data_IF_639356199359
#
_entry.id   IF_639356199359
#
_cell.length_a   1.000
_cell.length_b   1.000
_cell.length_c   1.000
_cell.angle_alpha   90.00
_cell.angle_beta   90.00
_cell.angle_gamma   90.00
#
_symmetry.space_group_name_H-M   'P 1'
#
loop_
_entity.id
_entity.type
_entity.pdbx_description
1 polymer ?
#
# COMPACT_ATOMS: atom_id res chain seq x y z
N UNK A 1 8.79 -14.65 -3.57
CA UNK A 1 8.65 -15.84 -5.40
C UNK A 1 8.70 -14.54 -6.18
N UNK A 2 9.90 -14.69 -6.64
CA UNK A 2 9.72 -13.67 -8.15
C UNK A 2 9.16 -14.10 -9.27
N UNK A 3 7.62 -13.67 -9.57
CA UNK A 3 7.63 -14.44 -10.36
C UNK A 3 8.25 -14.02 -11.81
N UNK A 4 8.22 -15.14 -13.11
CA UNK A 4 8.70 -15.06 -14.39
C UNK A 4 8.00 -13.93 -15.17
N UNK A 5 7.41 -13.07 -14.75
CA UNK A 5 6.43 -12.26 -15.45
C UNK A 5 6.49 -10.84 -14.71
N UNK A 6 7.23 -11.04 -13.71
CA UNK A 6 7.79 -9.71 -12.82
C UNK A 6 8.71 -9.07 -13.54
N UNK A 7 8.17 -7.74 -14.10
CA UNK A 7 9.20 -6.78 -15.13
C UNK A 7 10.35 -6.28 -13.62
N UNK A 8 10.18 -6.08 -12.60
CA UNK A 8 11.33 -5.17 -12.05
C UNK A 8 12.17 -6.36 -11.00
N UNK A 9 13.37 -5.34 -11.33
CA UNK A 9 14.23 -6.13 -10.69
C UNK A 9 13.86 -6.23 -8.83
N UNK A 10 14.24 -7.75 -9.08
CA UNK A 10 14.12 -8.31 -7.28
C UNK A 10 15.58 -7.95 -6.58
N UNK A 11 15.36 -7.79 -5.34
CA UNK A 11 15.93 -8.11 -4.60
C UNK A 11 17.58 -6.65 -4.17
N UNK A 12 16.50 -6.00 -5.01
CA UNK A 12 17.20 -4.58 -4.87
C UNK A 12 16.14 -3.37 -3.63
N UNK A 13 16.83 -2.52 -3.34
CA UNK A 13 16.34 -1.62 -2.88
C UNK A 13 16.32 0.09 -3.92
N UNK A 14 14.85 0.71 -3.69
CA UNK A 14 15.22 1.89 -4.31
C UNK A 14 13.93 3.14 -3.56
N UNK A 15 14.03 4.21 -4.51
CA UNK A 15 13.40 5.30 -3.68
C UNK A 15 12.10 5.27 -4.61
N UNK A 16 10.66 5.48 -3.49
CA UNK A 16 9.65 5.74 -4.35
C UNK A 16 9.42 6.95 -4.67
N UNK A 17 8.66 7.24 -6.37
CA UNK A 17 7.84 5.94 -6.45
C UNK A 17 8.80 4.67 -7.56
N UNK A 18 9.79 4.97 -8.37
CA UNK A 18 10.48 4.43 -9.32
C UNK A 18 11.00 2.97 -8.75
N UNK A 19 10.85 2.11 -9.51
CA UNK A 19 11.17 0.97 -9.26
C UNK A 19 12.09 0.41 -10.58
N UNK A 20 13.33 0.28 -10.63
CA UNK A 20 13.89 -0.35 -11.75
C UNK A 20 13.86 -1.64 -12.42
N UNK A 21 13.46 -1.32 -13.55
CA UNK A 21 13.19 -2.81 -14.61
C UNK A 21 14.30 -3.79 -14.81
N UNK A 22 14.39 -4.76 -15.54
CA UNK A 22 15.00 -5.58 -15.57
C UNK A 22 15.95 -5.35 -17.19
N UNK A 23 14.61 -5.09 -17.78
CA UNK A 23 14.74 -4.82 -19.47
C UNK A 23 15.62 -3.09 -19.27
N UNK A 24 15.88 -2.58 -18.20
CA UNK A 24 15.48 -1.40 -18.04
C UNK A 24 14.96 -0.16 -18.16
N UNK A 25 15.74 1.19 -17.44
CA UNK A 25 14.33 2.22 -17.13
C UNK A 25 13.87 2.28 -16.02
N UNK A 26 13.18 2.32 -15.97
CA UNK A 26 12.04 2.68 -14.17
C UNK A 26 10.61 2.61 -14.70
N UNK A 27 9.64 2.07 -13.31
CA UNK A 27 8.54 2.06 -13.67
C UNK A 27 7.88 3.22 -12.44
N UNK A 28 6.66 4.13 -12.89
CA UNK A 28 6.34 4.52 -11.69
C UNK A 28 5.54 3.58 -10.98
N UNK A 29 5.39 3.53 -9.70
CA UNK A 29 4.36 2.18 -9.32
C UNK A 29 3.41 2.97 -8.20
N UNK A 30 3.10 4.94 -8.78
CA UNK A 30 1.94 5.37 -8.66
C UNK A 30 0.55 4.89 -9.65
N UNK A 31 1.29 4.04 -10.80
CA UNK A 31 0.66 3.72 -12.48
C UNK A 31 0.13 2.48 -12.54
N UNK A 32 -1.30 2.28 -12.45
CA UNK A 32 -1.04 0.68 -12.75
C UNK A 32 -0.77 0.59 -14.33
N UNK A 33 -0.08 -0.97 -14.36
CA UNK A 33 0.49 -0.89 -15.88
C UNK A 33 -0.47 -1.47 -16.53
N UNK A 34 0.27 -1.14 -17.83
CA UNK A 34 -0.97 -1.29 -19.16
C UNK A 34 -0.23 -2.67 -19.91
N UNK A 35 1.03 -3.38 -19.18
CA UNK A 35 1.68 -4.26 -19.93
C UNK A 35 1.01 -5.74 -19.05
N UNK A 36 1.29 -6.81 -19.65
CA UNK A 36 1.03 -7.83 -18.52
C UNK A 36 2.15 -8.15 -17.69
N UNK A 37 1.72 -8.26 -16.42
CA UNK A 37 2.72 -8.44 -15.86
C UNK A 37 2.01 -8.51 -14.01
N UNK A 38 2.86 -9.80 -12.84
CA UNK A 38 2.09 -10.22 -12.00
C UNK A 38 3.83 -9.61 -11.16
N UNK A 39 3.45 -8.48 -10.32
CA UNK A 39 4.73 -8.30 -9.04
C UNK A 39 3.78 -7.83 -8.01
N UNK A 40 4.88 -8.15 -7.05
CA UNK A 40 4.44 -7.47 -5.62
C UNK A 40 5.49 -6.72 -5.19
N UNK A 41 5.46 -5.59 -4.67
CA UNK A 41 6.59 -4.38 -4.17
C UNK A 41 5.99 -4.32 -2.58
N UNK A 42 7.50 -4.20 -1.88
CA UNK A 42 6.72 -3.83 -0.51
C UNK A 42 7.54 -2.55 -0.34
N UNK A 43 6.82 -0.93 0.22
CA UNK A 43 6.72 -0.04 0.38
C UNK A 43 6.95 0.46 1.84
N UNK A 44 8.05 0.59 2.45
CA UNK A 44 8.36 0.82 3.99
C UNK A 44 8.01 2.89 4.27
N UNK A 45 6.99 2.84 4.61
CA UNK A 45 6.17 4.21 5.00
C UNK A 45 6.44 4.96 5.28
N UNK A 46 6.42 6.62 5.63
CA UNK A 46 7.21 7.52 6.48
C UNK A 46 7.21 7.21 7.84
N UNK A 47 8.31 6.77 8.20
CA UNK A 47 8.93 6.46 9.71
C UNK A 47 8.18 7.21 10.62
N UNK A 48 8.39 8.75 10.50
CA UNK A 48 8.22 9.84 11.37
C UNK A 48 6.39 10.24 11.70
N UNK A 49 5.88 9.83 10.59
CA UNK A 49 4.14 9.75 10.21
C UNK A 49 3.25 9.30 11.64
N UNK A 50 2.31 9.98 12.36
CA UNK A 50 1.46 9.15 13.42
C UNK A 50 0.85 8.30 12.86
N UNK A 51 -0.24 8.68 11.87
CA UNK A 51 -0.42 7.55 10.89
C UNK A 51 -0.61 7.36 9.54
N UNK A 52 -0.35 6.53 8.62
CA UNK A 52 -0.43 6.26 7.22
C UNK A 52 -1.79 5.84 6.82
N UNK A 53 -1.26 6.30 5.02
CA UNK A 53 -2.51 6.04 4.35
C UNK A 53 -1.37 5.18 2.79
N UNK A 54 -2.73 4.70 2.60
CA UNK A 54 -3.21 4.18 1.27
C UNK A 54 -4.08 4.65 0.25
N UNK A 55 -4.13 5.05 -0.77
CA UNK A 55 -4.88 6.12 -1.78
C UNK A 55 -4.80 5.48 -3.25
N UNK A 56 -6.40 4.84 -3.26
CA UNK A 56 -6.39 4.58 -5.14
C UNK A 56 -7.25 4.77 -5.41
N UNK A 57 -7.02 5.98 -6.87
CA UNK A 57 -7.83 6.53 -7.28
C UNK A 57 -8.47 5.88 -8.70
N UNK A 58 -9.80 6.14 -9.10
CA UNK A 58 -10.18 5.65 -10.57
C UNK A 58 -10.68 7.08 -11.04
N UNK A 59 -10.55 7.74 -12.00
CA UNK A 59 -11.20 8.92 -12.43
C UNK A 59 -12.28 8.83 -13.17
N UNK A 60 -12.55 7.13 -14.17
CA UNK A 60 -13.17 6.89 -14.77
C UNK A 60 -14.30 6.30 -14.73
N UNK A 61 -14.33 5.74 -12.87
CA UNK A 61 -15.29 5.06 -12.24
C UNK A 61 -15.39 6.69 -11.30
N UNK A 62 -14.96 7.83 -11.27
CA UNK A 62 -15.05 8.73 -10.01
C UNK A 62 -15.17 8.38 -8.86
N UNK A 63 -14.48 7.85 -8.90
CA UNK A 63 -13.93 6.66 -7.21
C UNK A 63 -12.30 6.60 -6.79
N UNK A 64 -12.47 7.35 -5.16
CA UNK A 64 -11.17 7.22 -4.54
C UNK A 64 -11.15 6.48 -3.13
N UNK A 65 -10.35 5.48 -2.85
CA UNK A 65 -10.26 5.04 -1.93
C UNK A 65 -9.13 4.96 -1.31
N UNK A 66 -9.07 5.45 0.08
CA UNK A 66 -8.69 5.72 1.04
C UNK A 66 -8.70 5.05 2.07
N UNK A 67 -7.42 4.07 2.64
CA UNK A 67 -7.50 3.36 4.32
C UNK A 67 -6.21 4.31 4.78
N UNK A 68 -6.84 4.42 5.59
CA UNK A 68 -5.84 5.25 6.62
C UNK A 68 -5.56 4.28 8.25
N UNK A 69 -4.31 4.49 8.55
CA UNK A 69 -4.19 3.26 9.92
C UNK A 69 -3.13 3.90 10.44
N UNK A 70 -2.63 3.29 11.92
CA UNK A 70 -1.68 3.53 13.00
C UNK A 70 -0.10 2.98 11.88
N UNK A 71 0.73 3.79 12.03
CA UNK A 71 1.98 3.64 10.94
C UNK A 71 2.74 2.92 11.98
N UNK A 72 2.54 2.64 13.00
CA UNK A 72 3.51 1.87 14.06
C UNK A 72 3.26 0.15 14.02
N UNK A 73 1.91 -0.05 13.39
CA UNK A 73 1.49 -1.50 13.93
C UNK A 73 1.48 -2.00 12.57
N UNK A 74 1.45 -0.91 11.02
CA UNK A 74 1.81 -1.20 9.63
C UNK A 74 2.24 -0.58 9.24
N UNK A 75 3.68 -0.45 9.19
CA UNK A 75 4.94 0.23 9.08
C UNK A 75 5.29 -0.23 7.00
N UNK A 76 4.32 -1.35 6.65
CA UNK A 76 4.76 -1.78 5.17
C UNK A 76 3.38 -1.50 4.70
N UNK A 77 3.62 -1.40 3.26
CA UNK A 77 2.58 -1.28 2.41
C UNK A 77 3.29 -2.41 0.69
N UNK A 78 2.33 -3.30 0.96
CA UNK A 78 2.38 -4.16 -0.13
C UNK A 78 1.76 -3.79 -1.41
N UNK A 79 2.53 -3.52 -2.70
CA UNK A 79 2.02 -3.11 -4.02
C UNK A 79 1.51 -4.76 -4.86
N UNK A 80 0.71 -5.15 -4.96
CA UNK A 80 0.40 -5.80 -5.46
C UNK A 80 0.09 -6.03 -7.00
N UNK A 81 0.58 -5.91 -8.19
CA UNK A 81 -0.06 -5.81 -9.08
C UNK A 81 -0.52 -7.18 -10.05
N UNK A 82 -1.44 -7.57 -11.23
CA UNK A 82 -1.89 -8.81 -11.68
C UNK A 82 -2.56 -8.06 -12.86
N UNK A 83 -2.25 -8.18 -13.73
CA UNK A 83 -2.92 -7.58 -15.32
C UNK A 83 -2.06 -8.75 -16.23
N UNK A 84 -3.58 -9.66 -16.41
CA UNK A 84 -3.54 -10.92 -17.26
C UNK A 84 -2.08 -11.58 -17.52
N UNK A 85 -1.45 -11.75 -16.63
CA UNK A 85 -0.45 -12.66 -16.22
C UNK A 85 -0.18 -13.82 -15.71
N UNK A 86 -1.19 -14.17 -14.59
CA UNK A 86 -1.30 -14.93 -13.87
C UNK A 86 -1.99 -16.50 -14.66
N UNK A 87 -1.26 -17.30 -14.56
CA UNK A 87 -2.15 -18.60 -15.86
C UNK A 87 -2.68 -19.52 -15.17
N UNK A 88 -2.30 -19.54 -13.88
CA UNK A 88 -3.44 -20.44 -12.74
C UNK A 88 -4.64 -19.92 -12.35
N UNK A 89 -5.28 -21.16 -11.93
CA UNK A 89 -6.40 -20.43 -11.25
C UNK A 89 -6.40 -19.62 -9.46
N UNK A 90 -7.13 -19.21 -9.46
CA UNK A 90 -8.38 -18.45 -9.87
C UNK A 90 -8.28 -17.42 -11.35
N UNK A 91 -7.12 -16.82 -11.50
CA UNK A 91 -6.68 -16.05 -12.57
C UNK A 91 -6.97 -16.02 -14.39
N UNK A 92 -5.98 -17.41 -14.22
CA UNK A 92 -6.43 -17.97 -15.66
C UNK A 92 -6.63 -16.41 -16.77
N UNK A 93 -4.73 -15.52 -16.64
CA UNK A 93 -4.80 -14.84 -17.76
C UNK A 93 -5.86 -13.75 -17.85
N UNK A 94 -6.70 -13.23 -17.30
CA UNK A 94 -8.04 -12.73 -17.29
C UNK A 94 -8.26 -11.36 -16.11
N UNK A 95 -7.55 -11.65 -14.83
CA UNK A 95 -7.40 -10.42 -13.98
C UNK A 95 -6.92 -9.62 -14.48
N UNK A 96 -7.36 -8.11 -14.07
CA UNK A 96 -6.91 -7.36 -13.96
C UNK A 96 -6.81 -6.58 -12.61
N UNK A 97 -6.07 -6.30 -12.04
CA UNK A 97 -6.13 -5.81 -10.58
C UNK A 97 -5.12 -5.34 -9.75
N UNK A 98 -5.62 -4.22 -8.66
CA UNK A 98 -4.20 -3.75 -8.11
C UNK A 98 -4.55 -4.07 -6.16
N UNK A 99 -3.63 -4.96 -5.55
CA UNK A 99 -3.71 -4.85 -4.47
C UNK A 99 -3.10 -3.78 -3.73
N UNK A 100 -3.69 -3.05 -3.10
CA UNK A 100 -2.78 -2.14 -2.00
C UNK A 100 -2.74 -2.82 -0.49
N UNK A 101 -1.73 -3.01 -0.10
CA UNK A 101 -1.99 -4.08 1.36
C UNK A 101 -1.53 -3.50 2.23
N UNK A 102 -1.77 -2.71 3.20
CA UNK A 102 -1.10 -2.07 4.13
C UNK A 102 -0.81 -3.14 5.43
N UNK A 103 0.25 -3.68 5.88
CA UNK A 103 0.22 -4.54 6.82
C UNK A 103 1.72 -4.50 7.95
N UNK A 104 1.99 -5.36 8.62
CA UNK A 104 2.79 -6.01 9.56
C UNK A 104 4.47 -6.53 9.10
N UNK A 105 4.04 -7.11 7.79
CA UNK A 105 4.91 -7.98 7.12
C UNK A 105 5.83 -7.33 5.82
N UNK A 106 7.01 -7.12 6.04
CA UNK A 106 7.93 -6.64 5.02
C UNK A 106 7.46 -7.04 3.38
N UNK A 107 7.89 -8.33 3.63
CA UNK A 107 8.08 -9.08 2.27
C UNK A 107 6.95 -10.74 2.08
N UNK A 108 6.63 -10.87 1.18
CA UNK A 108 5.99 -11.91 0.54
C UNK A 108 6.68 -13.24 0.50
N UNK A 109 7.80 -12.98 1.30
CA UNK A 109 9.00 -14.52 1.18
C UNK A 109 8.57 -15.58 2.21
N UNK A 110 7.55 -15.47 2.90
CA UNK A 110 6.86 -16.73 4.34
C UNK A 110 7.71 -16.30 5.44
N UNK A 111 6.52 -16.79 6.27
CA UNK A 111 7.13 -16.52 8.03
C UNK A 111 7.91 -16.69 8.40
N UNK A 112 8.52 -17.58 7.98
CA UNK A 112 10.13 -17.82 8.34
C UNK A 112 11.35 -17.34 8.25
N UNK A 113 11.19 -16.98 7.07
CA UNK A 113 12.10 -15.89 6.05
C UNK A 113 12.10 -14.64 7.24
N UNK A 114 10.73 -14.03 7.04
CA UNK A 114 10.71 -12.79 7.39
C UNK A 114 11.16 -12.72 9.07
N UNK A 115 10.56 -13.63 10.02
CA UNK A 115 11.48 -13.90 11.15
C UNK A 115 13.05 -14.02 11.97
N UNK A 116 13.33 -14.68 10.99
CA UNK A 116 14.67 -15.03 10.74
C UNK A 116 15.85 -13.80 9.98
N UNK A 117 15.54 -12.97 9.20
CA UNK A 117 16.18 -12.41 8.08
C UNK A 117 16.59 -11.01 8.85
N UNK A 118 16.42 -10.63 10.48
CA UNK A 118 16.83 -9.91 10.73
C UNK A 118 15.86 -8.70 10.29
N UNK A 119 15.96 -7.47 10.76
CA UNK A 119 15.08 -5.54 10.60
C UNK A 119 15.69 -5.77 8.49
N UNK A 120 14.50 -5.47 8.10
CA UNK A 120 15.03 -4.29 6.87
C UNK A 120 14.38 -2.82 7.38
N UNK A 121 15.68 -2.26 6.12
CA UNK A 121 15.53 -0.87 6.69
C UNK A 121 15.26 -0.20 8.26
N UNK A 122 15.91 -0.50 9.30
CA UNK A 122 15.72 -0.39 10.62
C UNK A 122 14.43 -0.85 11.46
N UNK A 123 13.79 -1.78 10.26
CA UNK A 123 12.00 -1.79 10.85
C UNK A 123 12.01 -3.52 10.80
N UNK A 124 11.46 -4.17 11.82
CA UNK A 124 10.90 -5.72 11.50
C UNK A 124 10.37 -6.17 10.95
N UNK A 125 10.62 -7.04 10.20
CA UNK A 125 10.12 -7.52 9.41
C UNK A 125 8.63 -8.55 9.39
N UNK A 126 8.38 -8.32 10.65
CA UNK A 126 6.98 -8.86 10.91
C UNK A 126 6.73 -8.70 12.13
N UNK A 127 5.24 -8.32 12.55
CA UNK A 127 4.52 -7.99 13.55
C UNK A 127 4.75 -9.24 14.45
N UNK A 128 4.68 -9.51 15.61
CA UNK A 128 4.39 -10.65 16.81
C UNK A 128 3.03 -10.07 17.43
N UNK A 129 2.19 -11.15 17.45
CA UNK A 129 1.29 -11.10 18.62
C UNK A 129 1.40 -12.43 19.69
N UNK A 130 1.76 -11.78 20.73
CA UNK A 130 1.59 -12.60 21.52
C UNK A 130 1.00 -13.67 22.11
N UNK A 131 1.29 -14.61 22.78
CA UNK A 131 0.25 -15.49 22.99
C UNK A 131 -0.18 -15.04 24.23
N UNK A 132 -1.61 -15.14 24.44
CA UNK A 132 -2.82 -14.53 25.07
C UNK A 132 -3.26 -13.04 25.47
N UNK A 133 -2.87 -12.41 24.20
CA UNK A 133 -2.99 -11.34 24.30
C UNK A 133 -3.82 -10.79 23.23
N UNK A 134 -4.69 -10.09 23.29
CA UNK A 134 -5.75 -8.97 22.21
C UNK A 134 -5.15 -8.09 21.67
N UNK A 135 -4.62 -7.95 20.54
CA UNK A 135 -4.59 -6.65 19.98
C UNK A 135 -5.39 -5.75 19.47
N UNK A 136 -5.92 -4.74 20.08
CA UNK A 136 -6.95 -3.57 19.06
C UNK A 136 -6.48 -2.77 18.17
N UNK A 137 -6.97 -3.01 16.89
CA UNK A 137 -6.31 -1.68 15.79
C UNK A 137 -7.28 -1.06 15.19
N UNK A 138 -7.35 0.07 15.42
CA UNK A 138 -8.32 0.94 14.78
C UNK A 138 -7.84 0.79 13.29
N UNK A 139 -8.71 1.20 12.12
CA UNK A 139 -8.19 1.67 10.70
C UNK A 139 -9.66 2.27 9.85
N UNK A 140 -9.34 3.23 9.43
CA UNK A 140 -10.58 2.90 8.41
C UNK A 140 -10.48 3.07 7.26
N UNK A 141 -11.57 3.20 6.26
CA UNK A 141 -11.55 2.90 5.39
C UNK A 141 -12.94 4.22 4.60
N UNK A 142 -12.34 4.87 3.80
CA UNK A 142 -13.13 6.01 3.06
C UNK A 142 -13.31 6.02 1.66
N UNK A 143 -14.49 6.01 1.03
CA UNK A 143 -14.78 5.96 -0.35
C UNK A 143 -15.12 7.20 -0.84
N UNK A 144 -14.52 7.92 -1.56
CA UNK A 144 -14.24 9.42 -1.77
C UNK A 144 -15.05 9.73 -3.27
N UNK A 145 -15.61 10.22 -3.59
CA UNK A 145 -16.15 10.81 -5.16
C UNK A 145 -15.37 11.96 -5.72
N UNK A 146 -14.67 11.49 -6.86
CA UNK A 146 -13.69 12.57 -7.34
C UNK A 146 -14.23 13.09 -8.93
N UNK A 147 -13.22 14.17 -9.62
CA UNK A 147 -13.49 14.57 -11.08
C UNK A 147 -12.79 13.25 -11.52
N UNK A 148 -13.97 13.34 -13.05
CA UNK A 148 -13.17 12.38 -14.19
C UNK A 148 -11.64 12.81 -14.79
N UNK A 149 -10.98 14.11 -14.21
CA UNK A 149 -10.09 14.44 -14.74
C UNK A 149 -9.16 14.45 -13.81
N UNK A 150 -9.30 13.48 -12.52
CA UNK A 150 -8.91 13.61 -11.92
C UNK A 150 -7.20 12.48 -11.38
N UNK A 151 -5.79 13.40 -11.35
CA UNK A 151 -5.25 12.62 -11.84
C UNK A 151 -4.00 12.17 -10.93
N UNK A 152 -4.86 12.00 -9.55
CA UNK A 152 -3.95 10.92 -8.76
C UNK A 152 -3.75 11.80 -7.17
N UNK A 153 -3.62 11.00 -6.33
CA UNK A 153 -3.33 11.64 -4.70
C UNK A 153 -1.97 12.47 -4.63
N UNK A 154 -1.59 13.42 -4.20
CA UNK A 154 -0.27 13.85 -3.83
C UNK A 154 0.00 13.51 -2.04
N UNK A 155 -0.98 14.06 -1.10
CA UNK A 155 -0.91 13.69 -0.48
C UNK A 155 -2.48 13.65 0.40
N UNK A 156 -2.30 13.11 1.76
CA UNK A 156 -3.69 13.12 2.74
C UNK A 156 -3.38 13.68 3.71
N UNK A 157 -4.44 14.64 4.42
CA UNK A 157 -3.74 14.93 5.58
C UNK A 157 -5.45 15.20 6.41
N UNK A 158 -5.24 14.84 7.81
CA UNK A 158 -6.41 14.99 8.30
C UNK A 158 -6.45 16.35 9.29
N UNK A 159 -7.58 17.24 8.61
CA UNK A 159 -8.00 18.34 9.37
C UNK A 159 -9.33 18.34 9.99
N UNK A 160 -9.21 18.95 11.47
CA UNK A 160 -10.26 18.62 11.94
C UNK A 160 -10.99 17.34 12.17
N UNK A 161 -12.22 17.37 11.03
CA UNK A 161 -12.59 16.35 11.36
C UNK A 161 -13.36 15.36 9.43
N UNK A 162 -12.12 16.10 9.34
CA UNK A 162 -12.26 15.88 7.87
C UNK A 162 -10.70 15.23 7.72
N UNK A 163 -11.09 14.34 6.56
CA UNK A 163 -10.28 13.33 5.96
C UNK A 163 -9.62 14.24 4.73
N UNK A 164 -8.56 14.70 4.08
CA UNK A 164 -8.69 15.94 2.86
C UNK A 164 -7.25 15.08 1.91
N UNK A 165 -8.02 14.62 1.30
CA UNK A 165 -6.95 14.15 -0.26
C UNK A 165 -6.79 15.73 -1.15
N UNK A 166 -5.29 15.37 -1.24
CA UNK A 166 -4.81 16.48 -2.33
C UNK A 166 -4.27 16.01 -3.75
N UNK A 167 -4.98 16.59 -5.01
CA UNK A 167 -4.47 16.13 -6.26
C UNK A 167 -3.07 16.67 -6.53
N UNK A 168 -2.33 15.82 -7.24
CA UNK A 168 -1.16 15.88 -7.43
C UNK A 168 -1.18 17.15 -8.73
N UNK A 169 -0.15 17.84 -8.69
CA UNK A 169 0.12 18.94 -9.04
C UNK A 169 -1.13 19.77 -9.47
N UNK A 170 -1.85 20.33 -8.24
CA UNK A 170 -3.43 20.94 -8.11
C UNK A 170 -3.85 21.51 -7.00
N UNK A 171 -4.46 22.45 -6.62
CA UNK A 171 -5.02 22.98 -5.38
C UNK A 171 -6.15 22.39 -4.89
N UNK A 172 -6.49 21.28 -6.15
CA UNK A 172 -7.78 20.58 -6.11
C UNK A 172 -7.91 19.61 -4.69
N UNK A 173 -9.04 19.57 -3.73
CA UNK A 173 -8.90 18.39 -2.60
C UNK A 173 -10.39 18.08 -3.14
N UNK A 174 -10.16 16.24 -2.50
CA UNK A 174 -11.65 15.63 -2.06
C UNK A 174 -11.45 15.67 -0.71
N UNK A 175 -12.74 15.24 -0.55
CA UNK A 175 -12.57 15.49 1.04
C UNK A 175 -14.16 14.84 2.00
N UNK A 176 -14.16 13.68 3.09
CA UNK A 176 -15.10 13.30 3.48
C UNK A 176 -14.91 13.23 4.99
N UNK A 177 -15.50 13.33 5.41
CA UNK A 177 -16.17 13.38 7.53
C UNK A 177 -15.26 12.44 7.91
N UNK A 178 -14.43 12.64 8.99
CA UNK A 178 -13.70 11.67 9.75
C UNK A 178 -13.06 12.12 11.32
N UNK A 179 -14.18 11.45 11.72
CA UNK A 179 -14.16 12.41 13.31
C UNK A 179 -13.47 11.09 14.56
N UNK A 180 -12.23 10.69 13.90
CA UNK A 180 -11.47 9.41 14.18
C UNK A 180 -9.98 10.23 14.53
N UNK A 181 -9.53 9.28 15.70
CA UNK A 181 -8.36 9.70 16.13
C UNK A 181 -7.78 7.70 15.78
N UNK A 182 -6.23 7.96 15.26
CA UNK A 182 -5.72 6.41 14.50
C UNK A 182 -5.08 6.47 16.49
N UNK A 183 -6.14 5.27 17.15
CA UNK A 183 -5.54 4.45 18.39
C UNK A 183 -5.19 3.10 17.96
N UNK A 184 -4.08 2.95 18.76
CA UNK A 184 -4.11 1.86 18.96
C UNK A 184 -4.37 1.31 20.67
N UNK A 185 -4.57 0.21 21.40
CA UNK A 185 -5.07 0.07 22.59
C UNK A 185 -4.16 -1.22 22.58
N UNK A 186 -3.61 -1.62 23.09
CA UNK A 186 -3.38 -3.00 23.75
C UNK A 186 -3.56 -3.39 25.24
N UNK A 187 -4.46 -4.23 25.16
CA UNK A 187 -5.06 -4.59 26.35
C UNK A 187 -4.43 -6.31 27.20
N UNK A 188 -3.77 -6.11 28.15
CA UNK A 188 -3.42 -7.63 28.54
C UNK A 188 -4.59 -8.46 29.29
N UNK A 189 -4.89 -9.35 29.24
CA UNK A 189 -5.81 -10.10 29.81
C UNK A 189 -5.02 -11.32 30.24
#
# INVERSE_FOLDING_TARGET
VIHETDPMKADQLYEWPHAPLQAGGTRDLRIYPEDKCMAVVSVLLEPEAEFAYTAVSNARLGLLLVYAFPRQVFPWTALWYEHEAAEFLPYNNRTTTWGVEFGSVAQAIGFMENLTAGPLLGHPRCGILPALHTIEINYQAHMIQIPADWRGVARIEHDSDELVAWEVESDRSARTPCDWLVSTQTEVR
#
